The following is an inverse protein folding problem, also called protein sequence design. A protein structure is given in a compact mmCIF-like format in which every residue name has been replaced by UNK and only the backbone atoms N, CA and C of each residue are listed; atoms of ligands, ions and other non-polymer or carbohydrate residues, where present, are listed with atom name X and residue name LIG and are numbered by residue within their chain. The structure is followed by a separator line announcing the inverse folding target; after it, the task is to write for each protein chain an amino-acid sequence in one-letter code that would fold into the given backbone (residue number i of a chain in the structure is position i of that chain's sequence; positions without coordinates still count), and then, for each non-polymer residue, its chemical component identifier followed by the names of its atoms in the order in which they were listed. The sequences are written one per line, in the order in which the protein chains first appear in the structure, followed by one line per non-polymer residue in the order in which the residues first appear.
data_IF_779887197576
#
_entry.id   IF_779887197576
#
_cell.length_a   1.000
_cell.length_b   1.000
_cell.length_c   1.000
_cell.angle_alpha   90.00
_cell.angle_beta   90.00
_cell.angle_gamma   90.00
#
_symmetry.space_group_name_H-M   'P 1'
#
loop_
_entity.id
_entity.type
_entity.pdbx_description
1 polymer ?
#
# COMPACT_ATOMS: atom_id res chain seq x y z
N UNK A 1 23.82 29.01 21.25
CA UNK A 1 24.53 28.22 20.57
C UNK A 1 23.34 27.76 19.58
N UNK A 2 23.00 28.75 18.57
CA UNK A 2 21.88 27.93 17.44
C UNK A 2 22.46 26.55 16.42
N UNK A 3 22.33 25.52 16.94
CA UNK A 3 22.35 24.90 15.84
C UNK A 3 22.00 24.79 14.88
N UNK A 4 21.75 24.71 13.73
CA UNK A 4 21.77 24.86 12.10
C UNK A 4 21.06 23.56 11.88
N UNK A 5 20.09 23.57 12.16
CA UNK A 5 18.51 22.93 11.59
C UNK A 5 18.27 22.63 10.04
N UNK A 6 19.16 23.25 9.40
CA UNK A 6 18.87 23.71 7.66
C UNK A 6 19.66 22.13 6.82
N UNK A 7 18.95 21.07 6.53
CA UNK A 7 19.34 19.70 5.52
C UNK A 7 18.70 18.74 6.23
N UNK A 8 18.22 18.63 7.48
CA UNK A 8 17.70 17.18 7.80
C UNK A 8 16.10 16.36 7.43
N UNK A 9 15.32 17.95 6.38
CA UNK A 9 13.78 17.62 6.32
C UNK A 9 13.70 16.86 4.58
N UNK A 10 14.93 16.52 4.22
CA UNK A 10 14.60 15.98 2.63
C UNK A 10 14.07 14.42 2.26
N UNK A 11 14.14 12.80 2.87
CA UNK A 11 14.40 12.41 2.46
C UNK A 11 12.59 12.12 2.32
N UNK A 12 12.70 11.16 1.08
CA UNK A 12 11.95 10.76 0.33
C UNK A 12 11.73 9.07 0.27
N UNK A 13 10.62 8.00 0.63
CA UNK A 13 10.62 7.18 0.31
C UNK A 13 9.39 6.78 -1.06
N UNK A 14 9.59 6.45 -1.84
CA UNK A 14 8.42 6.03 -2.87
C UNK A 14 8.16 5.16 -2.47
N UNK A 15 6.47 4.73 -2.45
CA UNK A 15 6.09 3.58 -2.48
C UNK A 15 5.55 3.03 -3.34
N UNK A 16 6.29 1.70 -4.02
CA UNK A 16 4.85 1.18 -5.30
C UNK A 16 4.31 0.34 -4.53
N UNK A 17 2.93 0.31 -4.47
CA UNK A 17 2.11 -0.74 -4.09
C UNK A 17 1.48 -1.25 -5.35
N UNK A 18 0.19 -2.03 -4.99
CA UNK A 18 -0.61 -2.75 -5.95
C UNK A 18 -0.53 -4.04 -6.26
N UNK A 19 -1.97 -4.51 -6.95
CA UNK A 19 -2.05 -6.46 -6.62
C UNK A 19 -1.03 -7.07 -7.22
N UNK A 20 -0.78 -8.00 -7.31
CA UNK A 20 0.17 -8.73 -8.16
C UNK A 20 -0.22 -9.05 -9.35
N UNK A 21 0.79 -9.45 -10.30
CA UNK A 21 0.72 -8.99 -11.95
C UNK A 21 0.51 -7.60 -12.20
N UNK A 22 0.69 -6.50 -11.47
CA UNK A 22 0.08 -5.07 -11.70
C UNK A 22 1.72 -4.61 -12.53
N UNK A 23 3.01 -5.08 -12.60
CA UNK A 23 4.03 -4.67 -12.81
C UNK A 23 5.27 -3.83 -12.20
N UNK A 24 4.60 -3.64 -10.89
CA UNK A 24 5.65 -3.13 -9.83
C UNK A 24 6.89 -3.21 -9.56
N UNK A 25 7.37 -4.35 -9.91
CA UNK A 25 8.99 -4.20 -10.14
C UNK A 25 9.30 -4.00 -11.25
N UNK A 26 9.09 -4.13 -11.98
CA UNK A 26 8.89 -3.38 -13.60
C UNK A 26 9.32 -1.71 -13.13
N UNK A 27 8.02 -0.61 -12.28
CA UNK A 27 7.76 0.50 -11.99
C UNK A 27 8.69 1.05 -11.52
N UNK A 28 9.03 -0.06 -9.86
CA UNK A 28 10.26 0.26 -9.08
C UNK A 28 11.84 0.32 -9.56
N UNK A 29 12.06 -0.55 -10.42
CA UNK A 29 13.36 -0.30 -11.56
C UNK A 29 13.30 0.74 -12.25
N UNK A 30 12.12 1.02 -13.01
CA UNK A 30 12.66 2.16 -13.72
C UNK A 30 12.65 3.39 -12.81
N UNK A 31 11.44 3.97 -11.97
CA UNK A 31 11.86 4.68 -10.57
C UNK A 31 13.01 5.35 -9.93
N UNK A 32 14.10 3.76 -9.90
CA UNK A 32 15.34 3.84 -9.19
C UNK A 32 16.46 4.23 -10.14
N UNK A 33 16.37 3.34 -11.18
CA UNK A 33 17.62 4.19 -12.23
C UNK A 33 17.12 5.92 -12.29
N UNK A 34 15.81 6.25 -12.36
CA UNK A 34 15.54 7.68 -12.89
C UNK A 34 15.80 8.52 -11.33
N UNK A 35 15.70 7.85 -10.38
CA UNK A 35 16.41 8.93 -9.36
C UNK A 35 17.62 8.57 -8.62
N UNK A 36 18.37 7.31 -9.68
CA UNK A 36 19.90 6.99 -8.78
C UNK A 36 20.04 6.44 -8.04
N UNK A 37 18.66 5.49 -7.16
CA UNK A 37 18.89 5.18 -6.28
C UNK A 37 18.22 3.32 -6.26
N UNK A 38 18.50 3.13 -5.37
CA UNK A 38 18.12 1.70 -5.02
C UNK A 38 17.08 0.88 -4.18
N UNK A 39 15.91 -0.11 -4.51
CA UNK A 39 14.85 -0.59 -4.33
C UNK A 39 14.79 -1.65 -2.93
N UNK A 40 14.19 -1.19 -2.43
CA UNK A 40 13.59 -2.47 -1.00
C UNK A 40 13.02 -3.04 -1.90
N UNK A 41 12.75 -4.80 -1.48
CA UNK A 41 11.56 -5.03 -1.78
C UNK A 41 10.66 -5.43 -0.05
N UNK A 42 9.55 -4.87 -0.31
CA UNK A 42 8.61 -5.44 0.94
C UNK A 42 7.30 -6.37 0.47
N UNK A 43 7.68 -7.60 -0.14
CA UNK A 43 7.37 -8.92 0.01
C UNK A 43 7.85 -9.88 0.52
N UNK A 44 6.79 -10.45 1.38
CA UNK A 44 7.34 -11.26 2.75
C UNK A 44 7.85 -12.80 2.11
N UNK A 45 7.51 -12.95 0.72
CA UNK A 45 7.76 -14.26 -0.01
C UNK A 45 8.95 -14.22 -1.20
N UNK A 46 9.39 -13.32 -1.39
CA UNK A 46 10.57 -12.92 -2.46
C UNK A 46 11.83 -12.62 -1.36
N UNK A 47 11.99 -13.29 -0.16
CA UNK A 47 12.80 -12.95 1.27
C UNK A 47 13.29 -14.41 0.76
N UNK A 48 12.81 -15.44 0.57
CA UNK A 48 13.08 -16.58 0.70
C UNK A 48 14.01 -17.19 -0.44
N UNK A 49 15.49 -17.72 -0.51
CA UNK A 49 16.17 -18.15 -2.07
C UNK A 49 15.11 -19.38 -2.49
N UNK A 50 14.86 -20.08 -1.57
CA UNK A 50 14.45 -21.47 -2.25
C UNK A 50 12.91 -21.42 -2.95
N UNK A 51 12.44 -20.02 -2.75
CA UNK A 51 11.41 -19.59 -3.62
C UNK A 51 10.97 -18.62 -4.50
N UNK A 52 11.15 -18.99 -6.00
CA UNK A 52 11.86 -17.64 -6.82
C UNK A 52 10.21 -17.78 -7.88
N UNK A 53 9.86 -18.92 -8.40
CA UNK A 53 8.96 -19.16 -9.61
C UNK A 53 7.61 -18.43 -8.51
N UNK A 54 6.89 -19.11 -8.31
CA UNK A 54 6.03 -19.27 -7.59
C UNK A 54 5.31 -17.58 -6.88
N UNK A 55 6.73 -17.16 -6.26
CA UNK A 55 6.55 -15.90 -5.50
C UNK A 55 6.61 -14.49 -6.45
N UNK A 56 7.14 -15.11 -7.85
CA UNK A 56 7.60 -14.23 -8.77
C UNK A 56 8.40 -13.22 -9.10
N UNK A 57 9.40 -13.55 -8.63
CA UNK A 57 11.04 -12.84 -8.11
C UNK A 57 11.16 -12.16 -9.32
N UNK A 58 12.08 -10.88 -9.05
CA UNK A 58 12.63 -10.51 -10.13
C UNK A 58 13.62 -10.89 -10.88
N UNK A 59 13.66 -11.31 -11.85
CA UNK A 59 14.46 -12.05 -13.24
C UNK A 59 16.33 -11.47 -12.43
N UNK A 60 16.79 -12.37 -12.96
CA UNK A 60 18.44 -12.15 -12.93
C UNK A 60 18.75 -10.39 -13.55
N UNK A 61 18.27 -10.38 -14.88
CA UNK A 61 18.17 -9.28 -14.98
C UNK A 61 17.82 -7.66 -15.23
N UNK A 62 16.63 -8.10 -14.43
CA UNK A 62 16.05 -7.35 -13.49
C UNK A 62 16.73 -6.50 -12.26
N UNK A 63 17.27 -8.10 -11.63
CA UNK A 63 18.33 -7.39 -10.45
C UNK A 63 19.50 -6.66 -10.80
N UNK A 64 19.80 -7.00 -11.61
CA UNK A 64 21.46 -6.25 -12.68
C UNK A 64 21.19 -4.98 -12.92
N UNK A 65 19.88 -4.90 -13.15
CA UNK A 65 20.02 -2.98 -13.52
C UNK A 65 19.56 -2.18 -12.14
N UNK A 66 19.41 -2.40 -11.30
CA UNK A 66 19.52 -2.13 -9.90
C UNK A 66 19.29 -2.89 -8.47
N UNK A 67 20.10 -2.24 -7.63
CA UNK A 67 20.19 -2.88 -6.40
C UNK A 67 18.99 -2.85 -5.74
N UNK A 68 18.89 -4.52 -5.41
CA UNK A 68 17.53 -4.97 -4.61
C UNK A 68 17.77 -5.40 -3.52
N UNK A 69 17.13 -4.69 -2.37
CA UNK A 69 17.21 -5.09 -0.87
C UNK A 69 16.33 -6.43 -0.32
N UNK A 70 16.76 -7.60 0.19
CA UNK A 70 15.79 -8.21 0.66
C UNK A 70 15.69 -9.62 -0.07
N UNK A 71 15.18 -9.53 -1.54
CA UNK A 71 15.59 -10.42 -2.71
C UNK A 71 16.64 -11.66 -1.53
N UNK A 72 16.09 -13.02 -1.62
CA UNK A 72 17.11 -13.55 -1.41
C UNK A 72 18.20 -13.64 -0.32
N UNK A 73 17.30 -12.88 1.01
CA UNK A 73 17.64 -12.84 1.84
C UNK A 73 17.63 -13.70 2.97
N UNK A 74 16.97 -14.39 2.95
CA UNK A 74 16.56 -15.40 3.81
C UNK A 74 16.45 -17.22 3.19
N UNK A 75 16.56 -17.98 4.29
CA UNK A 75 16.05 -19.29 3.35
C UNK A 75 14.86 -19.76 4.38
N UNK A 76 13.96 -20.64 3.43
CA UNK A 76 12.86 -20.79 4.24
C UNK A 76 12.50 -21.46 5.49
N UNK A 77 13.75 -21.72 6.08
CA UNK A 77 13.72 -22.33 7.30
C UNK A 77 14.06 -21.42 8.33
N UNK A 78 14.04 -20.02 7.90
CA UNK A 78 14.69 -19.06 8.93
C UNK A 78 13.20 -18.44 9.54
N UNK A 79 13.01 -18.22 10.40
CA UNK A 79 12.22 -17.27 11.10
C UNK A 79 12.87 -15.63 11.10
N UNK A 80 11.26 -15.10 10.28
CA UNK A 80 11.53 -13.96 10.06
C UNK A 80 10.01 -12.89 10.26
N UNK A 81 10.11 -12.06 11.36
CA UNK A 81 8.67 -11.55 11.60
C UNK A 81 8.51 -9.68 10.88
N UNK A 82 7.41 -9.40 11.00
CA UNK A 82 7.30 -7.97 9.97
C UNK A 82 7.91 -7.06 11.02
N UNK A 83 8.37 -7.30 12.18
CA UNK A 83 8.94 -6.42 13.62
C UNK A 83 10.28 -6.83 13.03
N UNK A 84 10.93 -7.62 12.62
CA UNK A 84 12.31 -8.05 12.00
C UNK A 84 12.71 -7.18 10.87
N UNK A 85 11.55 -7.50 9.94
CA UNK A 85 11.63 -6.46 8.58
C UNK A 85 11.68 -5.24 8.70
N UNK A 86 11.01 -4.70 9.64
CA UNK A 86 10.54 -3.32 9.77
C UNK A 86 12.33 -2.32 10.45
N UNK A 87 12.68 -2.80 11.24
CA UNK A 87 14.33 -2.73 11.70
C UNK A 87 14.98 -2.70 10.74
N UNK A 88 14.95 -3.91 10.61
CA UNK A 88 15.90 -4.44 8.90
C UNK A 88 16.05 -3.26 8.01
N UNK A 89 14.54 -3.20 7.32
CA UNK A 89 14.38 -2.16 6.31
C UNK A 89 14.79 -0.57 6.58
N UNK A 90 14.36 -0.31 7.80
CA UNK A 90 14.89 0.83 8.60
C UNK A 90 16.60 1.34 8.27
N UNK A 91 16.93 0.13 9.01
CA UNK A 91 18.64 0.32 8.96
C UNK A 91 19.66 0.47 7.22
N UNK A 92 18.41 -0.23 6.56
CA UNK A 92 19.26 -0.31 5.00
C UNK A 92 18.68 1.31 4.24
N UNK A 93 17.33 1.67 4.91
CA UNK A 93 16.99 3.17 4.86
C UNK A 93 17.74 4.22 4.75
N UNK A 94 18.20 4.01 6.48
CA UNK A 94 19.33 4.79 6.55
C UNK A 94 20.36 4.98 6.07
N UNK A 95 21.09 3.73 5.80
CA UNK A 95 22.28 3.71 4.79
C UNK A 95 21.56 4.28 3.28
N UNK A 96 21.09 4.21 2.54
CA UNK A 96 20.86 4.67 1.50
C UNK A 96 20.52 6.32 1.16
N UNK A 97 19.84 6.69 2.29
CA UNK A 97 19.64 8.19 3.05
C UNK A 97 21.02 8.77 2.86
N UNK A 98 21.70 8.28 3.60
CA UNK A 98 23.22 9.52 3.80
C UNK A 98 23.66 9.45 2.35
N UNK A 99 23.23 9.18 0.75
CA UNK A 99 24.13 8.94 -0.66
C UNK A 99 22.79 9.79 -1.35
N UNK A 100 21.75 9.19 -0.91
CA UNK A 100 20.48 9.73 -1.93
C UNK A 100 19.52 10.64 -1.14
N UNK A 101 18.70 11.26 -1.64
CA UNK A 101 17.33 12.27 -0.90
C UNK A 101 16.05 10.82 -1.26
N UNK A 102 16.02 9.99 -2.01
CA UNK A 102 15.05 9.50 -2.78
C UNK A 102 15.51 7.63 -2.47
N UNK A 103 14.56 7.11 -1.66
CA UNK A 103 14.12 5.70 -1.72
C UNK A 103 13.26 5.07 -2.48
N UNK A 104 13.29 3.69 -2.86
CA UNK A 104 12.08 3.44 -3.40
C UNK A 104 11.84 2.02 -2.85
N UNK A 105 10.54 1.62 -2.22
CA UNK A 105 10.15 0.48 -1.87
C UNK A 105 9.21 -0.31 -2.83
N UNK A 106 9.36 -1.65 -2.88
CA UNK A 106 8.04 -2.12 -3.62
C UNK A 106 7.77 -3.37 -3.24
N UNK A 107 6.27 -3.74 -3.22
CA UNK A 107 5.73 -4.73 -2.68
C UNK A 107 4.35 -5.04 -2.52
N UNK A 108 3.99 -6.44 -2.41
CA UNK A 108 2.58 -6.68 -2.40
C UNK A 108 1.84 -6.72 -1.19
N UNK A 109 2.79 -7.00 -0.28
CA UNK A 109 2.50 -7.10 1.52
C UNK A 109 2.17 -5.93 2.01
N UNK A 110 1.15 -5.77 2.47
CA UNK A 110 0.75 -4.43 3.01
C UNK A 110 0.79 -4.20 4.44
N UNK A 111 1.01 -5.43 5.27
CA UNK A 111 1.33 -5.44 6.50
C UNK A 111 2.53 -4.56 6.52
N UNK A 112 3.80 -5.20 5.69
CA UNK A 112 4.87 -4.86 5.84
C UNK A 112 5.22 -3.43 4.90
N UNK A 113 4.94 -2.85 4.51
CA UNK A 113 4.75 -1.73 4.15
C UNK A 113 4.28 -0.36 5.15
N UNK A 114 3.19 -0.73 5.93
CA UNK A 114 2.55 -0.25 7.25
C UNK A 114 3.65 -0.36 8.14
N UNK A 115 4.14 -1.58 8.26
CA UNK A 115 5.22 -1.18 9.26
C UNK A 115 6.30 -0.58 9.09
N UNK A 116 6.84 -0.66 7.79
CA UNK A 116 7.68 0.37 7.53
C UNK A 116 7.45 1.79 7.88
N UNK A 117 5.94 2.03 6.93
CA UNK A 117 5.83 3.18 6.72
C UNK A 117 5.64 4.36 8.69
N UNK A 118 4.81 3.56 9.18
CA UNK A 118 3.31 3.61 10.26
C UNK A 118 4.19 3.31 11.91
N UNK A 119 5.27 2.44 11.42
CA UNK A 119 5.49 1.29 12.61
C UNK A 119 4.33 0.55 13.18
N UNK A 120 5.01 0.25 13.97
CA UNK A 120 3.80 -1.62 14.85
C UNK A 120 3.97 -0.95 16.08
N UNK A 121 2.88 -1.83 16.80
CA UNK A 121 2.70 -1.34 18.59
C UNK A 121 3.14 -2.61 18.11
N UNK A 122 4.01 -1.93 19.60
CA UNK A 122 4.85 -2.79 20.97
C UNK A 122 4.16 -3.93 21.61
N UNK A 123 3.82 -4.96 21.22
CA UNK A 123 3.79 -6.50 22.04
C UNK A 123 4.62 -6.97 22.82
N UNK A 124 4.00 -7.45 24.22
CA UNK A 124 5.44 -8.59 24.74
C UNK A 124 5.65 -10.11 23.61
N UNK A 125 6.95 -9.99 24.45
CA UNK A 125 7.19 -11.63 23.60
C UNK A 125 6.54 -12.30 24.21
N UNK A 126 5.85 -13.59 23.10
CA UNK A 126 4.91 -14.86 23.77
C UNK A 126 5.68 -15.70 23.63
N UNK A 127 6.06 -16.48 25.05
CA UNK A 127 6.91 -17.82 24.24
C UNK A 127 5.99 -18.89 23.73
N UNK A 128 6.97 -19.80 23.16
CA UNK A 128 6.17 -20.75 22.48
C UNK A 128 5.37 -21.69 22.77
N UNK A 129 5.79 -21.88 24.32
CA UNK A 129 4.98 -22.68 25.23
C UNK A 129 3.74 -22.47 25.12
N UNK A 130 3.64 -21.28 25.64
CA UNK A 130 1.87 -20.31 26.04
C UNK A 130 1.28 -20.32 24.20
N UNK A 131 1.86 -20.34 23.21
CA UNK A 131 0.98 -20.73 22.09
C UNK A 131 0.71 -21.77 21.53
N UNK A 132 1.48 -23.10 21.69
CA UNK A 132 1.41 -24.62 22.34
C UNK A 132 0.41 -24.66 22.78
N UNK A 133 0.25 -24.63 23.88
CA UNK A 133 -0.86 -24.71 25.08
C UNK A 133 -2.11 -24.12 24.30
N UNK A 134 -1.92 -23.21 23.58
CA UNK A 134 -3.43 -22.45 22.93
C UNK A 134 -3.81 -23.37 21.85
N UNK A 135 -2.69 -23.69 21.29
CA UNK A 135 -3.05 -24.72 20.00
C UNK A 135 -3.63 -25.80 20.49
N UNK A 136 -3.15 -26.36 21.52
CA UNK A 136 -3.65 -27.58 21.95
C UNK A 136 -4.88 -27.39 22.68
N UNK A 137 -5.28 -26.35 23.18
CA UNK A 137 -6.98 -26.13 23.93
C UNK A 137 -7.66 -25.94 22.50
N UNK A 138 -7.15 -25.09 21.30
CA UNK A 138 -8.13 -25.17 20.27
C UNK A 138 -8.06 -26.66 19.14
N UNK A 139 -7.12 -27.21 19.51
CA UNK A 139 -7.25 -28.83 19.09
C UNK A 139 -8.39 -30.10 20.07
N UNK A 140 -8.33 -29.67 21.14
CA UNK A 140 -8.95 -30.79 22.29
C UNK A 140 -10.68 -29.68 22.01
N UNK A 141 -10.48 -28.55 22.35
CA UNK A 141 -11.74 -28.01 22.54
C UNK A 141 -12.42 -26.97 21.62
N UNK A 142 -12.01 -27.07 20.26
CA UNK A 142 -12.27 -26.12 19.21
C UNK A 142 -12.20 -24.80 19.70
N UNK A 143 -13.03 -24.05 18.76
CA UNK A 143 -12.35 -22.34 18.63
C UNK A 143 -13.54 -21.70 19.57
N UNK A 144 -14.79 -21.96 19.98
CA UNK A 144 -15.75 -21.63 21.36
C UNK A 144 -14.82 -21.53 22.80
N UNK A 145 -13.55 -22.53 22.62
CA UNK A 145 -13.10 -22.24 23.81
C UNK A 145 -12.16 -20.96 24.30
N UNK A 146 -11.39 -20.97 22.84
CA UNK A 146 -10.62 -19.69 22.72
C UNK A 146 -11.80 -18.58 22.53
N UNK A 147 -12.73 -18.23 21.90
CA UNK A 147 -13.36 -17.54 21.80
C UNK A 147 -14.45 -16.79 23.39
N UNK A 148 -14.37 -17.78 24.32
CA UNK A 148 -15.28 -18.15 25.41
C UNK A 148 -13.82 -17.06 26.24
N UNK A 149 -12.42 -17.77 26.84
CA UNK A 149 -11.83 -17.19 26.93
C UNK A 149 -11.60 -15.63 26.61
N UNK A 150 -11.08 -15.28 25.47
CA UNK A 150 -10.75 -14.11 24.74
C UNK A 150 -12.38 -13.20 25.43
N UNK A 151 -13.55 -13.88 25.48
CA UNK A 151 -14.50 -12.69 25.88
C UNK A 151 -14.47 -12.23 27.23
N UNK A 152 -13.69 -12.82 28.09
CA UNK A 152 -13.56 -13.17 29.55
C UNK A 152 -11.93 -11.93 29.66
N UNK A 153 -11.19 -12.04 29.40
CA UNK A 153 -9.60 -11.51 29.02
C UNK A 153 -9.83 -10.28 28.46
N UNK A 154 -10.17 -10.25 27.22
CA UNK A 154 -10.55 -8.89 26.43
C UNK A 154 -11.73 -8.72 25.93
N UNK A 155 -12.72 -8.22 26.57
CA UNK A 155 -13.86 -7.89 25.61
C UNK A 155 -13.87 -6.74 24.72
N UNK A 156 -13.07 -6.04 24.77
CA UNK A 156 -12.98 -4.78 23.64
C UNK A 156 -12.25 -5.44 22.08
N UNK A 157 -11.39 -6.16 22.63
CA UNK A 157 -10.96 -6.55 21.24
C UNK A 157 -11.98 -7.84 20.60
N UNK A 158 -12.54 -8.75 21.71
CA UNK A 158 -13.37 -9.74 21.27
C UNK A 158 -14.60 -9.63 19.93
N UNK A 159 -15.16 -7.63 20.54
CA UNK A 159 -16.10 -7.58 19.81
C UNK A 159 -15.80 -6.69 18.12
N UNK A 160 -13.97 -6.89 18.27
CA UNK A 160 -13.43 -5.90 17.06
C UNK A 160 -12.83 -6.97 16.08
N UNK A 161 -12.62 -8.54 16.82
CA UNK A 161 -11.81 -9.48 15.97
C UNK A 161 -12.75 -10.21 15.24
N UNK A 162 -12.17 -10.95 14.40
CA UNK A 162 -12.59 -12.29 13.39
C UNK A 162 -12.61 -13.44 14.34
N UNK A 163 -13.89 -13.28 15.02
CA UNK A 163 -14.02 -14.93 16.09
C UNK A 163 -13.80 -16.25 15.40
N UNK A 164 -13.76 -16.36 13.89
CA UNK A 164 -13.43 -17.46 13.06
C UNK A 164 -12.29 -17.63 13.06
N UNK A 165 -11.47 -16.62 13.04
CA UNK A 165 -9.72 -17.22 12.95
C UNK A 165 -8.63 -17.29 14.24
N UNK A 166 -8.69 -18.36 13.97
CA UNK A 166 -8.04 -19.17 15.69
C UNK A 166 -6.64 -18.38 15.72
N UNK A 167 -5.73 -18.34 14.63
CA UNK A 167 -4.19 -17.74 15.12
C UNK A 167 -4.71 -16.60 15.50
N UNK A 168 -5.83 -15.33 15.32
CA UNK A 168 -5.83 -14.28 16.05
C UNK A 168 -6.46 -14.14 17.29
N UNK A 169 -7.11 -15.19 17.29
CA UNK A 169 -7.96 -15.43 18.81
C UNK A 169 -6.17 -16.03 19.82
N UNK A 170 -5.52 -17.29 19.21
CA UNK A 170 -4.50 -17.42 19.79
C UNK A 170 -2.99 -16.49 20.02
N UNK A 171 -3.30 -15.21 19.10
CA UNK A 171 -2.71 -14.73 19.63
C UNK A 171 -2.74 -13.49 20.68
N UNK A 172 -3.89 -13.25 20.21
CA UNK A 172 -4.17 -12.11 21.42
C UNK A 172 -4.29 -12.50 22.64
N UNK A 173 -4.77 -13.90 22.89
CA UNK A 173 -4.79 -14.83 24.19
C UNK A 173 -3.76 -14.88 24.97
N UNK A 174 -2.35 -15.34 23.83
CA UNK A 174 -1.02 -15.19 24.07
C UNK A 174 -0.42 -14.19 25.17
N UNK A 175 -0.78 -13.20 24.40
CA UNK A 175 -0.43 -11.31 25.13
C UNK A 175 -1.34 -11.55 26.41
N UNK A 176 -2.37 -11.80 26.38
CA UNK A 176 -3.56 -11.78 27.37
C UNK A 176 -2.95 -12.51 28.79
N UNK A 177 -2.42 -13.94 28.65
CA UNK A 177 -1.93 -14.59 29.01
C UNK A 177 -0.22 -14.48 29.64
N UNK A 178 0.32 -13.84 29.22
CA UNK A 178 1.59 -13.56 29.23
C UNK A 178 1.56 -11.67 29.73
N UNK A 179 1.43 -11.52 29.36
CA UNK A 179 1.06 -9.80 30.58
C UNK A 179 0.25 -9.66 31.41
N UNK A 180 -1.00 -10.57 31.57
CA UNK A 180 -1.93 -9.78 32.27
C UNK A 180 -3.16 -9.23 31.71
N UNK A 181 -2.51 -8.09 30.74
CA UNK A 181 -3.38 -6.96 30.66
C UNK A 181 -4.06 -7.70 29.04
N UNK A 182 -5.02 -6.97 28.77
CA UNK A 182 -6.09 -6.93 27.79
C UNK A 182 -5.14 -6.86 26.44
N UNK A 183 -5.47 -7.34 25.60
CA UNK A 183 -4.45 -7.65 23.62
C UNK A 183 -4.83 -6.35 23.69
N UNK A 184 -6.22 -5.22 24.06
CA UNK A 184 -6.60 -4.25 23.26
C UNK A 184 -5.67 -3.42 23.56
N UNK A 185 -5.60 -3.14 25.25
CA UNK A 185 -4.80 -2.09 25.45
C UNK A 185 -2.73 -1.82 24.93
N UNK A 186 -2.73 -2.63 23.83
CA UNK A 186 -1.41 -2.79 23.40
C UNK A 186 -1.23 -1.99 22.14
N UNK A 187 -2.89 -2.33 21.85
CA UNK A 187 -3.10 -1.32 20.34
C UNK A 187 -3.25 0.09 20.57
N UNK A 188 -1.75 0.89 20.65
CA UNK A 188 -2.31 2.50 20.90
C UNK A 188 -2.56 3.10 19.07
N UNK A 189 -2.58 2.53 18.30
CA UNK A 189 -2.64 3.06 17.25
C UNK A 189 -1.82 3.77 16.33
N UNK A 190 -0.49 4.31 17.27
CA UNK A 190 0.11 5.47 17.12
C UNK A 190 1.26 5.42 15.86
N UNK A 191 1.65 6.15 14.93
CA UNK A 191 2.46 6.35 14.41
C UNK A 191 3.56 6.71 14.31
N UNK A 192 4.57 5.63 14.46
CA UNK A 192 6.23 6.13 14.69
C UNK A 192 6.10 6.98 13.30
N UNK A 193 7.31 8.70 14.31
CA UNK A 193 7.73 9.38 13.60
C UNK A 193 8.88 8.12 12.78
N UNK A 194 9.23 8.62 11.33
CA UNK A 194 10.42 7.97 10.72
C UNK A 194 10.59 9.29 9.73
N UNK A 195 12.05 9.08 10.08
CA UNK A 195 13.22 10.22 9.15
C UNK A 195 12.83 10.38 7.83
N UNK A 196 12.03 9.67 6.93
CA UNK A 196 11.43 10.15 5.82
C UNK A 196 10.50 10.43 5.25
N UNK A 197 9.80 11.13 4.41
CA UNK A 197 8.67 11.04 4.31
C UNK A 197 7.59 10.26 3.04
N UNK A 198 6.93 9.77 3.27
CA UNK A 198 6.00 8.41 2.43
C UNK A 198 5.36 9.30 1.36
N UNK A 199 5.34 8.57 0.08
CA UNK A 199 5.04 8.61 -1.17
C UNK A 199 4.25 7.62 -1.60
N UNK A 200 2.63 7.22 -1.88
CA UNK A 200 1.99 6.37 -1.87
C UNK A 200 1.43 5.85 -3.55
N UNK A 201 2.01 5.41 -4.41
CA UNK A 201 1.98 5.17 -5.67
C UNK A 201 1.16 3.73 -5.43
N UNK A 202 -0.25 3.66 -6.40
CA UNK A 202 -0.88 2.13 -6.20
C UNK A 202 -1.21 1.86 -7.80
N UNK A 203 -0.38 1.05 -8.28
CA UNK A 203 -0.23 0.33 -9.99
C UNK A 203 -1.93 -0.37 -10.04
N UNK A 204 -2.80 0.45 -10.36
CA UNK A 204 -4.46 0.43 -11.06
C UNK A 204 -4.48 -0.16 -12.22
N UNK A 205 -5.16 -1.23 -12.38
CA UNK A 205 -5.92 -2.06 -13.54
C UNK A 205 -7.39 -1.86 -13.84
N UNK A 206 -7.91 -1.75 -14.90
CA UNK A 206 -9.22 -2.33 -14.85
C UNK A 206 -9.31 -4.05 -14.58
N UNK A 207 -10.40 -4.07 -14.12
CA UNK A 207 -10.61 -5.69 -12.92
C UNK A 207 -10.00 -6.74 -13.78
N UNK A 208 -10.92 -6.58 -15.07
CA UNK A 208 -10.77 -7.99 -16.03
C UNK A 208 -9.54 -8.16 -16.79
N UNK A 209 -8.65 -6.89 -16.92
CA UNK A 209 -7.88 -6.53 -17.04
C UNK A 209 -6.63 -7.43 -16.69
N UNK A 210 -6.85 -6.92 -15.16
CA UNK A 210 -6.09 -7.60 -14.17
C UNK A 210 -6.14 -9.27 -13.71
N UNK A 211 -7.14 -9.43 -14.24
CA UNK A 211 -7.57 -10.91 -14.05
C UNK A 211 -6.86 -11.86 -15.27
N UNK A 212 -7.58 -10.84 -16.10
CA UNK A 212 -6.54 -12.05 -17.18
C UNK A 212 -5.20 -11.88 -17.04
N UNK A 213 -4.34 -10.29 -16.60
CA UNK A 213 -2.78 -10.99 -16.55
C UNK A 213 -2.21 -12.04 -15.29
N UNK A 214 -3.13 -12.06 -14.66
CA UNK A 214 -3.27 -12.77 -13.22
C UNK A 214 -3.17 -14.53 -14.04
N UNK A 215 -3.92 -15.03 -15.02
CA UNK A 215 -4.20 -15.75 -15.07
C UNK A 215 -2.92 -16.08 -16.00
N UNK A 216 -2.88 -15.38 -17.04
CA UNK A 216 -1.86 -15.41 -17.90
C UNK A 216 -0.59 -16.07 -17.21
N UNK A 217 -0.58 -14.78 -16.38
CA UNK A 217 0.75 -15.18 -15.11
C UNK A 217 0.96 -16.76 -14.54
N UNK A 218 0.12 -17.53 -13.93
CA UNK A 218 -0.05 -18.68 -13.37
C UNK A 218 0.10 -19.46 -14.34
N UNK A 219 -0.36 -19.02 -15.85
CA UNK A 219 0.41 -20.15 -16.82
C UNK A 219 1.83 -20.24 -17.10
N UNK A 220 2.45 -19.23 -17.22
CA UNK A 220 3.69 -18.77 -17.90
C UNK A 220 4.84 -19.69 -16.23
N UNK A 221 4.29 -19.05 -15.08
CA UNK A 221 4.91 -19.95 -14.10
C UNK A 221 4.94 -21.15 -14.47
N UNK A 222 4.22 -22.21 -14.98
CA UNK A 222 4.33 -23.07 -14.79
C UNK A 222 4.46 -23.59 -15.58
N UNK A 223 5.15 -22.98 -16.98
CA UNK A 223 5.89 -23.21 -18.15
C UNK A 223 7.36 -22.75 -17.80
N UNK A 224 7.45 -22.24 -16.83
CA UNK A 224 8.90 -21.79 -16.02
C UNK A 224 8.90 -23.09 -15.22
N UNK A 225 8.43 -23.80 -15.18
CA UNK A 225 8.77 -24.63 -14.04
C UNK A 225 8.37 -24.99 -12.91
N UNK A 226 7.28 -24.07 -12.35
CA UNK A 226 6.62 -23.54 -10.88
C UNK A 226 6.55 -25.08 -10.63
N UNK A 227 6.13 -26.02 -11.18
CA UNK A 227 5.80 -28.06 -10.90
C UNK A 227 6.81 -28.22 -10.16
N UNK A 228 8.19 -28.28 -11.14
CA UNK A 228 9.25 -28.49 -10.19
C UNK A 228 10.20 -28.06 -8.89
N UNK A 229 9.92 -26.73 -9.30
CA UNK A 229 10.21 -25.95 -7.79
C UNK A 229 9.06 -26.12 -6.33
N UNK A 230 8.33 -27.03 -7.01
CA UNK A 230 7.24 -27.09 -5.83
C UNK A 230 7.66 -28.28 -5.38
N UNK A 231 7.75 -29.61 -6.32
CA UNK A 231 8.18 -30.83 -6.21
C UNK A 231 9.56 -30.91 -5.25
N UNK A 232 10.38 -29.80 -5.50
CA UNK A 232 12.04 -29.77 -4.66
C UNK A 232 11.54 -29.53 -3.25
N UNK A 233 10.24 -27.85 -2.73
CA UNK A 233 9.84 -27.48 -1.47
C UNK A 233 8.89 -28.82 -0.87
N UNK A 234 7.90 -29.90 -1.48
CA UNK A 234 7.28 -30.69 -0.68
C UNK A 234 7.76 -30.77 0.93
N UNK A 235 9.33 -31.65 0.71
CA UNK A 235 9.70 -31.96 2.10
C UNK A 235 9.45 -31.04 3.35
N UNK A 236 9.24 -29.82 2.95
CA UNK A 236 9.25 -28.72 3.63
C UNK A 236 7.67 -27.77 3.90
N UNK A 237 6.52 -28.40 3.20
CA UNK A 237 4.93 -27.88 3.21
C UNK A 237 4.62 -27.11 4.31
N UNK A 238 5.12 -27.58 5.20
CA UNK A 238 4.17 -27.36 6.67
C UNK A 238 5.03 -26.22 7.08
N UNK A 239 6.40 -25.17 6.34
CA UNK A 239 6.47 -23.98 6.68
C UNK A 239 6.10 -22.89 6.37
N UNK A 240 5.36 -21.95 6.69
CA UNK A 240 4.74 -20.99 6.85
C UNK A 240 5.50 -19.92 5.07
N UNK A 241 6.46 -19.97 5.59
CA UNK A 241 7.15 -20.16 4.04
C UNK A 241 6.08 -20.07 2.66
N UNK A 242 5.98 -21.36 2.69
CA UNK A 242 5.37 -22.30 2.09
C UNK A 242 4.00 -22.34 1.95
N UNK A 243 3.15 -22.11 2.69
CA UNK A 243 1.29 -21.17 3.15
C UNK A 243 1.44 -20.05 2.31
N UNK A 244 1.21 -20.16 0.59
CA UNK A 244 1.82 -19.58 -0.17
C UNK A 244 1.03 -19.65 -1.41
N UNK A 245 0.19 -18.84 -2.13
CA UNK A 245 -0.83 -19.63 -3.44
C UNK A 245 0.14 -19.79 -4.25
N UNK A 246 0.51 -20.81 -5.60
CA UNK A 246 0.81 -21.67 -6.33
C UNK A 246 1.68 -22.93 -5.44
N UNK A 247 2.15 -22.98 -4.26
CA UNK A 247 2.78 -23.79 -3.62
C UNK A 247 1.52 -24.82 -2.35
N UNK A 248 0.95 -24.36 -2.17
CA UNK A 248 -0.90 -24.70 -1.38
C UNK A 248 -1.25 -25.39 -2.30
N UNK A 249 -1.74 -24.86 -3.58
CA UNK A 249 -2.25 -25.41 -4.33
C UNK A 249 -1.72 -26.68 -5.37
N UNK A 250 -0.45 -26.60 -5.35
CA UNK A 250 0.21 -27.94 -5.69
C UNK A 250 0.97 -28.98 -5.31
N UNK A 251 1.21 -28.74 -4.00
CA UNK A 251 1.02 -29.90 -2.74
C UNK A 251 -0.09 -31.13 -3.02
N UNK A 252 -1.17 -30.62 -2.91
CA UNK A 252 -2.26 -32.10 -3.08
C UNK A 252 -1.83 -32.74 -4.40
N UNK A 253 -1.70 -31.86 -5.21
CA UNK A 253 -1.42 -32.56 -6.75
C UNK A 253 0.08 -33.59 -6.78
N UNK A 254 1.04 -33.24 -6.05
CA UNK A 254 2.25 -33.78 -6.08
C UNK A 254 2.09 -35.12 -5.27
N UNK A 255 1.44 -34.92 -4.24
CA UNK A 255 0.53 -36.24 -3.36
C UNK A 255 -0.19 -37.09 -4.12
N UNK A 256 -1.20 -36.54 -5.22
CA UNK A 256 -2.10 -37.75 -5.99
C UNK A 256 -3.57 -37.21 -5.54
N UNK A 257 -4.00 -36.31 -4.85
CA UNK A 257 -5.30 -35.76 -3.93
C UNK A 257 -6.09 -34.71 -5.03
N UNK A 258 -5.42 -34.42 -6.27
CA UNK A 258 -6.44 -33.63 -6.37
C UNK A 258 -5.43 -33.91 -8.40
N UNK A 259 -6.35 -33.32 -9.54
CA UNK A 259 -5.56 -32.92 -10.91
C UNK A 259 -4.98 -31.77 -10.81
N UNK A 260 -3.85 -31.99 -11.66
CA UNK A 260 -3.43 -30.55 -12.40
C UNK A 260 -3.93 -29.77 -12.74
N UNK A 261 -4.81 -29.88 -13.42
CA UNK A 261 -6.08 -28.87 -13.93
C UNK A 261 -6.69 -28.28 -12.83
N UNK A 262 -7.04 -28.88 -12.14
CA UNK A 262 -7.76 -28.15 -10.84
C UNK A 262 -6.57 -27.94 -10.29
N UNK A 263 -5.67 -28.27 -9.61
CA UNK A 263 -4.18 -27.64 -8.75
C UNK A 263 -4.15 -25.95 -9.71
N UNK A 264 -3.94 -25.97 -11.04
CA UNK A 264 -3.95 -25.04 -11.89
C UNK A 264 -4.63 -23.43 -11.82
N UNK A 265 -6.15 -24.14 -12.12
CA UNK A 265 -7.44 -23.57 -11.78
C UNK A 265 -7.38 -22.92 -9.67
N UNK A 266 -7.26 -23.64 -9.27
CA UNK A 266 -7.16 -23.07 -7.74
C UNK A 266 -6.32 -21.82 -7.55
N UNK A 267 -4.84 -21.92 -8.28
CA UNK A 267 -4.07 -21.19 -8.20
C UNK A 267 -4.36 -19.67 -8.59
N UNK A 268 -5.21 -19.97 -9.95
CA UNK A 268 -5.73 -18.81 -10.70
C UNK A 268 -6.87 -18.11 -9.66
N UNK A 269 -7.72 -18.72 -9.25
CA UNK A 269 -8.31 -18.46 -8.17
C UNK A 269 -8.30 -17.70 -7.17
N UNK A 270 -7.20 -18.26 -6.65
CA UNK A 270 -6.73 -17.84 -5.35
C UNK A 270 -5.46 -16.52 -5.42
N UNK A 271 -4.69 -16.85 -6.72
CA UNK A 271 -4.34 -15.01 -6.81
C UNK A 271 -4.86 -14.40 -7.38
N UNK A 272 -6.43 -14.34 -7.84
CA UNK A 272 -7.37 -13.37 -8.25
C UNK A 272 -7.99 -13.15 -6.55
N UNK A 273 -8.44 -13.91 -5.77
CA UNK A 273 -8.86 -13.82 -3.84
C UNK A 273 -7.59 -12.38 -3.51
N UNK A 274 -6.38 -13.15 -3.76
CA UNK A 274 -5.14 -12.14 -3.34
C UNK A 274 -4.81 -11.16 -3.28
N UNK A 275 -5.45 -10.77 -4.84
CA UNK A 275 -5.29 -9.15 -5.49
C UNK A 275 -6.76 -8.74 -5.03
N UNK A 276 -7.83 -8.87 -5.00
CA UNK A 276 -8.65 -8.25 -4.17
C UNK A 276 -8.19 -7.82 -2.58
N UNK A 277 -7.66 -8.68 -1.92
CA UNK A 277 -7.22 -8.41 -0.59
C UNK A 277 -6.28 -7.18 -0.39
N UNK A 278 -5.51 -7.21 -1.65
CA UNK A 278 -4.17 -5.87 -1.79
C UNK A 278 -4.77 -5.04 -2.50
N UNK A 279 -5.69 -4.55 -3.22
CA UNK A 279 -6.65 -3.76 -3.36
C UNK A 279 -7.65 -3.41 -2.31
N UNK A 280 -8.08 -3.90 -1.48
CA UNK A 280 -8.86 -3.82 -0.71
C UNK A 280 -8.22 -2.93 0.91
N UNK A 281 -6.60 -3.21 0.89
CA UNK A 281 -5.65 -2.67 1.70
C UNK A 281 -5.25 -1.32 1.74
N UNK A 282 -5.07 -0.88 -0.15
CA UNK A 282 -4.79 0.69 0.12
C UNK A 282 -6.28 1.35 0.09
N UNK A 283 -7.52 0.88 -0.20
CA UNK A 283 -8.86 1.83 -0.28
C UNK A 283 -8.77 2.21 1.51
N UNK A 284 -8.41 1.63 2.59
CA UNK A 284 -8.70 1.54 4.03
C UNK A 284 -8.27 3.03 4.41
N UNK A 285 -6.90 3.62 3.56
CA UNK A 285 -6.03 4.96 4.11
C UNK A 285 -6.20 6.19 3.17
N UNK A 286 -6.66 5.69 1.82
CA UNK A 286 -6.84 6.86 0.60
C UNK A 286 -5.59 7.74 0.66
N UNK A 287 -4.41 7.48 1.07
CA UNK A 287 -2.79 8.14 0.59
C UNK A 287 -2.82 7.71 -0.58
N UNK A 288 -3.52 6.44 -0.84
CA UNK A 288 -2.56 6.31 -2.75
C UNK A 288 -2.66 6.87 -3.28
N UNK A 289 -1.93 6.91 -4.34
CA UNK A 289 -2.40 7.90 -5.73
C UNK A 289 -2.16 6.41 -6.85
N UNK A 290 -3.27 6.07 -6.93
CA UNK A 290 -3.87 5.38 -8.22
C UNK A 290 -3.48 5.70 -9.60
N UNK A 291 -2.41 4.82 -10.06
CA UNK A 291 -1.35 5.46 -11.41
C UNK A 291 -1.65 3.63 -12.79
N UNK A 292 -1.85 4.29 -13.77
CA UNK A 292 -1.40 2.83 -14.61
C UNK A 292 -0.10 2.74 -15.00
N UNK A 293 0.76 1.82 -15.38
CA UNK A 293 2.06 1.86 -15.46
C UNK A 293 2.33 2.45 -16.44
N UNK A 294 1.77 2.31 -17.39
CA UNK A 294 2.01 3.22 -18.61
C UNK A 294 2.42 4.69 -18.77
N UNK A 295 1.38 5.75 -17.98
CA UNK A 295 1.73 6.81 -17.41
C UNK A 295 2.91 7.31 -17.13
N UNK A 296 3.94 7.27 -17.44
CA UNK A 296 5.33 7.55 -17.25
C UNK A 296 5.22 8.69 -16.77
N UNK A 297 4.94 9.66 -17.72
CA UNK A 297 5.08 11.01 -17.50
C UNK A 297 4.36 11.92 -16.49
N UNK A 298 2.99 11.40 -16.25
CA UNK A 298 2.20 11.53 -15.11
C UNK A 298 2.77 11.16 -13.81
N UNK A 299 3.15 10.28 -13.77
CA UNK A 299 3.79 9.75 -12.80
C UNK A 299 4.59 10.08 -11.94
N UNK A 300 6.17 10.72 -12.77
CA UNK A 300 6.77 11.51 -12.59
C UNK A 300 6.22 13.09 -12.18
N UNK A 301 5.56 13.71 -13.16
CA UNK A 301 5.51 14.42 -12.55
C UNK A 301 5.08 15.16 -11.06
N UNK A 302 3.53 14.12 -10.91
CA UNK A 302 3.24 13.87 -9.64
C UNK A 302 4.33 13.75 -8.49
N UNK A 303 5.28 12.70 -9.02
CA UNK A 303 6.02 12.63 -7.62
C UNK A 303 7.39 13.66 -7.84
N UNK A 304 7.45 14.45 -8.68
CA UNK A 304 8.34 16.03 -8.58
C UNK A 304 7.64 16.98 -7.76
N UNK A 305 6.38 17.02 -7.78
CA UNK A 305 5.78 17.70 -7.22
C UNK A 305 5.49 17.29 -5.28
N UNK A 306 5.32 15.93 -5.31
CA UNK A 306 4.89 15.24 -3.94
C UNK A 306 6.63 15.89 -3.39
N UNK A 307 7.63 15.40 -4.10
CA UNK A 307 8.79 15.50 -3.82
C UNK A 307 9.58 16.78 -3.03
N UNK A 308 9.21 17.92 -4.24
CA UNK A 308 9.58 19.24 -4.10
C UNK A 308 8.38 19.88 -2.76
N UNK A 309 7.74 19.69 -2.07
CA UNK A 309 6.82 19.46 -1.24
C UNK A 309 5.74 20.40 -1.51
N UNK A 310 5.72 20.82 -2.98
CA UNK A 310 4.50 21.55 -3.69
C UNK A 310 2.92 21.17 -3.58
N UNK A 311 3.05 19.74 -3.40
CA UNK A 311 1.81 18.77 -2.92
C UNK A 311 2.47 18.08 -1.88
N UNK A 312 1.44 17.98 -0.39
CA UNK A 312 1.40 17.31 -0.03
C UNK A 312 0.05 16.56 0.98
N UNK A 313 0.25 14.76 1.26
CA UNK A 313 -0.82 14.37 2.04
C UNK A 313 -1.03 14.33 3.50
N UNK A 314 -2.01 15.21 4.46
CA UNK A 314 -1.42 14.81 5.79
C UNK A 314 -3.17 14.03 6.13
N UNK A 315 -3.05 13.13 7.05
CA UNK A 315 -4.27 12.44 8.12
C UNK A 315 -4.25 13.39 8.87
N UNK A 316 -5.76 13.67 9.21
CA UNK A 316 -6.15 14.53 10.42
C UNK A 316 -7.01 13.59 11.00
N UNK A 317 -6.78 12.81 12.43
CA UNK A 317 -8.44 12.69 13.30
C UNK A 317 -9.34 13.87 13.47
N UNK A 318 -10.59 14.22 13.84
CA UNK A 318 -11.21 14.74 13.82
C UNK A 318 -12.76 13.80 14.87
N UNK A 319 -12.96 14.61 15.85
CA UNK A 319 -14.04 13.59 16.63
C UNK A 319 -15.25 14.06 15.84
N UNK A 320 -16.18 13.54 15.38
CA UNK A 320 -17.48 13.78 14.64
C UNK A 320 -18.49 14.11 16.18
N UNK A 321 -18.89 15.51 16.19
CA UNK A 321 -19.65 16.04 17.40
C UNK A 321 -20.94 15.26 17.47
N UNK A 322 -21.63 14.72 16.23
CA UNK A 322 -22.85 14.11 16.16
C UNK A 322 -22.90 12.69 16.39
N UNK A 323 -21.97 11.76 16.32
CA UNK A 323 -21.48 10.67 16.37
C UNK A 323 -20.45 9.95 17.25
N UNK A 324 -19.90 11.10 18.61
CA UNK A 324 -19.14 11.02 19.23
C UNK A 324 -18.29 9.36 18.86
N UNK A 325 -17.50 9.85 17.68
CA UNK A 325 -16.40 8.65 17.14
C UNK A 325 -15.36 9.18 16.40
N UNK A 326 -14.02 9.34 16.72
CA UNK A 326 -12.92 9.71 15.52
C UNK A 326 -13.04 9.59 14.48
N UNK A 327 -13.29 10.19 13.54
CA UNK A 327 -12.92 10.10 11.56
C UNK A 327 -11.96 10.57 11.67
N UNK A 328 -11.90 9.74 10.07
CA UNK A 328 -10.38 10.35 9.67
C UNK A 328 -10.76 11.04 7.96
N UNK A 329 -9.69 12.15 8.09
CA UNK A 329 -10.07 13.05 6.83
C UNK A 329 -8.60 12.84 5.97
N UNK A 330 -8.62 13.17 4.89
CA UNK A 330 -7.24 13.36 4.45
C UNK A 330 -7.62 15.06 3.52
N UNK A 331 -6.62 15.37 3.90
CA UNK A 331 -6.19 16.96 3.33
C UNK A 331 -5.60 16.90 2.45
N UNK A 332 -5.12 17.31 1.42
CA UNK A 332 -4.07 17.68 0.23
C UNK A 332 -3.79 19.34 0.20
N UNK A 333 -2.55 19.29 0.73
CA UNK A 333 -1.97 20.89 0.82
C UNK A 333 -1.18 20.79 -0.45
N UNK A 334 -1.10 22.25 -0.83
CA UNK A 334 -0.70 22.86 -2.45
C UNK A 334 0.05 23.72 -1.44
N UNK A 335 1.42 24.11 -1.79
CA UNK A 335 2.37 25.09 -0.99
C UNK A 335 3.69 25.22 -1.85
N UNK A 336 3.88 27.01 -2.03
CA UNK A 336 5.50 27.14 -2.13
C UNK A 336 6.02 27.30 -0.41
N UNK A 337 7.75 26.81 -0.48
CA UNK A 337 7.65 27.28 0.52
C UNK A 337 7.39 28.53 1.16
N UNK A 338 6.86 29.67 0.77
CA UNK A 338 6.78 30.65 1.16
C UNK A 338 4.96 31.40 1.44
N UNK A 339 4.28 30.39 0.90
CA UNK A 339 3.08 30.53 0.68
C UNK A 339 1.70 28.69 0.67
N UNK A 340 1.01 29.29 1.66
CA UNK A 340 -0.48 28.15 1.00
C UNK A 340 -0.78 28.70 -0.31
N UNK A 341 -1.10 27.61 -0.98
CA UNK A 341 -1.88 27.84 -2.64
C UNK A 341 -3.10 27.47 -2.28
N UNK A 342 -3.28 26.20 -2.20
CA UNK A 342 -4.87 25.55 -1.80
C UNK A 342 -4.70 24.48 -0.66
N UNK A 343 -6.01 24.24 -0.36
CA UNK A 343 -5.76 22.88 0.97
C UNK A 343 -7.54 22.52 0.08
N UNK A 344 -7.62 20.79 0.02
CA UNK A 344 -8.42 20.42 0.24
C UNK A 344 -8.86 19.41 1.06
N UNK A 345 -10.24 19.30 1.63
CA UNK A 345 -10.64 18.37 2.84
C UNK A 345 -11.48 17.17 2.17
N UNK A 346 -11.02 15.93 2.45
CA UNK A 346 -12.24 14.71 1.82
C UNK A 346 -12.39 14.06 3.47
N UNK A 347 -13.63 14.03 3.13
CA UNK A 347 -14.48 13.22 4.52
C UNK A 347 -15.05 11.83 3.96
N UNK A 348 -14.90 10.88 4.77
CA UNK A 348 -15.11 9.51 4.47
C UNK A 348 -16.62 8.93 4.14
N UNK A 349 -17.40 9.95 4.50
CA UNK A 349 -18.71 9.82 4.21
C UNK A 349 -19.82 10.71 2.99
N UNK A 350 -19.06 11.92 2.80
CA UNK A 350 -20.15 12.69 2.00
C UNK A 350 -19.07 13.05 0.72
N UNK A 351 -18.97 12.71 -0.75
CA UNK A 351 -17.70 13.28 -1.51
C UNK A 351 -18.46 14.77 -1.46
N UNK A 352 -17.95 16.08 -0.54
CA UNK A 352 -17.89 16.74 -0.26
C UNK A 352 -16.39 18.00 -0.43
N UNK A 353 -16.65 18.75 -1.61
CA UNK A 353 -15.41 19.58 -1.74
C UNK A 353 -15.42 20.64 -1.32
N UNK A 354 -14.61 20.81 -0.17
CA UNK A 354 -14.68 22.92 0.22
C UNK A 354 -13.06 23.05 -0.13
N UNK A 355 -13.60 24.48 -1.19
CA UNK A 355 -12.43 25.42 -1.59
C UNK A 355 -12.47 26.17 -0.53
N UNK A 356 -10.92 26.72 -0.04
CA UNK A 356 -10.85 28.24 0.68
C UNK A 356 -9.89 28.52 -0.51
N UNK A 357 -10.42 29.63 -1.13
CA UNK A 357 -9.40 30.30 -1.88
C UNK A 357 -8.31 31.16 -1.47
N UNK A 358 -7.02 31.10 -1.30
CA UNK A 358 -5.92 31.77 -1.34
C UNK A 358 -5.35 32.09 -2.77
N UNK A 359 -5.19 33.44 -3.49
CA UNK A 359 -4.99 33.74 -4.60
C UNK A 359 -3.78 32.87 -5.04
N UNK A 360 -4.18 32.35 -6.60
CA UNK A 360 -3.45 31.53 -7.24
C UNK A 360 -2.12 31.91 -7.83
N UNK A 361 -0.81 31.18 -7.62
CA UNK A 361 0.05 31.80 -8.67
C UNK A 361 0.17 30.32 -9.60
N UNK A 362 0.31 30.43 -10.57
CA UNK A 362 1.02 29.62 -11.71
C UNK A 362 -0.18 28.67 -12.55
N UNK A 363 -0.65 28.66 -13.76
CA UNK A 363 -0.81 28.28 -14.80
C UNK A 363 -1.45 26.83 -15.10
N UNK A 364 -0.26 25.70 -14.42
CA UNK A 364 0.00 24.35 -14.75
C UNK A 364 -0.41 23.76 -13.48
N UNK A 365 -0.43 24.03 -12.25
CA UNK A 365 -0.74 24.27 -11.18
C UNK A 365 -2.19 24.24 -11.22
N UNK A 366 -2.95 24.98 -11.58
CA UNK A 366 -4.20 25.26 -11.40
C UNK A 366 -5.06 24.02 -12.20
N UNK A 367 -4.27 23.73 -13.31
CA UNK A 367 -4.87 22.84 -14.64
C UNK A 367 -4.13 21.37 -13.88
N UNK A 368 -3.69 21.04 -13.32
CA UNK A 368 -3.14 19.59 -12.62
C UNK A 368 -3.98 19.44 -11.80
N UNK A 369 -4.55 20.79 -10.66
CA UNK A 369 -5.37 20.17 -9.52
C UNK A 369 -6.76 20.27 -10.35
N UNK A 370 -7.29 20.78 -11.18
CA UNK A 370 -8.60 20.45 -12.02
C UNK A 370 -8.62 19.68 -12.26
N UNK A 371 -7.59 18.29 -12.93
CA UNK A 371 -7.82 17.74 -13.59
C UNK A 371 -7.74 16.15 -12.75
N UNK A 372 -6.74 16.03 -11.01
CA UNK A 372 -6.95 15.05 -10.08
C UNK A 372 -8.16 14.97 -9.72
N UNK A 373 -8.68 16.75 -9.23
CA UNK A 373 -10.11 17.01 -9.08
C UNK A 373 -10.84 16.00 -9.63
N UNK A 374 -11.19 16.35 -10.59
CA UNK A 374 -12.36 15.46 -11.81
C UNK A 374 -12.36 13.65 -11.80
N UNK A 375 -10.88 13.17 -11.83
CA UNK A 375 -10.48 11.95 -12.05
C UNK A 375 -10.65 11.41 -11.13
N UNK A 376 -9.98 11.93 -9.36
CA UNK A 376 -11.24 11.34 -8.18
C UNK A 376 -12.71 11.22 -7.92
N UNK A 377 -13.07 12.48 -8.28
CA UNK A 377 -14.76 12.21 -8.34
C UNK A 377 -15.41 11.47 -9.27
N UNK A 378 -14.87 11.40 -10.14
CA UNK A 378 -15.69 10.53 -11.29
C UNK A 378 -15.29 9.00 -11.99
N UNK A 379 -13.63 8.88 -11.59
CA UNK A 379 -13.38 7.65 -11.82
C UNK A 379 -12.93 7.28 -13.67
N UNK A 380 -12.84 8.58 -14.00
CA UNK A 380 -12.36 8.87 -15.79
C UNK A 380 -11.45 10.20 -15.89
N UNK A 381 -10.30 9.87 -16.66
CA UNK A 381 -9.88 10.66 -17.68
C UNK A 381 -10.62 11.91 -17.65
N UNK A 382 -10.32 13.63 -17.71
CA UNK A 382 -10.49 14.54 -18.17
C UNK A 382 -11.19 14.92 -19.24
N UNK A 383 -10.95 13.99 -20.11
CA UNK A 383 -10.94 13.71 -21.33
C UNK A 383 -12.41 12.60 -21.84
N UNK A 384 -12.47 11.76 -20.82
CA UNK A 384 -13.51 11.03 -21.56
C UNK A 384 -15.54 11.83 -20.61
N UNK A 385 -14.89 12.99 -19.99
CA UNK A 385 -16.27 13.84 -19.05
C UNK A 385 -16.14 15.76 -20.05
N UNK A 386 -15.52 15.24 -20.65
CA UNK A 386 -15.71 16.80 -21.76
C UNK A 386 -16.47 16.41 -23.35
N UNK A 387 -17.60 16.99 -23.72
CA UNK A 387 -17.80 17.69 -24.54
C UNK A 387 -16.73 17.17 -26.45
N UNK A 388 -16.95 16.77 -27.25
CA UNK A 388 -15.96 16.48 -28.45
C UNK A 388 -15.27 18.07 -29.16
N UNK A 389 -16.53 18.95 -29.21
CA UNK A 389 -15.98 20.58 -29.00
C UNK A 389 -15.05 21.02 -28.21
N UNK A 390 -14.26 20.35 -27.29
CA UNK A 390 -12.91 20.79 -26.43
C UNK A 390 -12.23 20.23 -26.53
N UNK A 391 -11.83 19.00 -27.73
CA UNK A 391 -11.05 18.44 -28.48
C UNK A 391 -9.59 19.27 -28.86
N UNK A 392 -10.30 20.42 -29.89
CA UNK A 392 -9.04 21.64 -29.89
C UNK A 392 -8.64 22.42 -29.00
N UNK A 393 -9.10 22.33 -27.70
CA UNK A 393 -9.09 23.19 -26.55
C UNK A 393 -7.72 22.38 -26.03
N UNK A 394 -7.91 20.67 -26.04
CA UNK A 394 -6.69 19.80 -25.06
C UNK A 394 -5.61 19.59 -25.83
N UNK A 395 -5.96 19.44 -27.04
CA UNK A 395 -4.85 19.68 -28.08
C UNK A 395 -4.49 20.74 -27.63
N UNK A 396 -4.19 22.24 -27.28
CA UNK A 396 -3.64 23.41 -27.40
C UNK A 396 -2.96 23.47 -25.88
N UNK A 397 -3.76 22.48 -25.35
CA UNK A 397 -3.30 22.47 -23.61
C UNK A 397 -2.36 21.63 -23.38
N UNK A 398 -1.84 20.45 -24.23
CA UNK A 398 -0.67 19.67 -24.56
C UNK A 398 0.33 20.44 -24.68
N UNK A 399 0.33 21.57 -25.20
CA UNK A 399 1.55 22.32 -26.24
C UNK A 399 1.96 23.49 -25.62
N UNK A 400 0.58 24.73 -25.45
CA UNK A 400 1.03 25.79 -24.60
C UNK A 400 0.34 26.20 -23.38
N UNK A 401 0.70 27.20 -22.70
CA UNK A 401 -0.35 27.97 -21.59
C UNK A 401 -0.99 28.45 -22.81
N UNK A 402 -2.60 28.43 -21.80
CA UNK A 402 -3.85 29.35 -22.12
C UNK A 402 -3.56 30.91 -21.70
N UNK A 403 -4.45 31.18 -22.45
CA UNK A 403 -5.02 32.76 -22.21
C UNK A 403 -5.81 32.91 -20.66
N UNK A 404 -5.64 33.99 -19.92
CA UNK A 404 -6.70 34.56 -19.64
C UNK A 404 -8.35 34.41 -19.50
N UNK A 405 -8.52 34.57 -20.85
CA UNK A 405 -9.89 34.51 -21.26
C UNK A 405 -10.46 33.46 -21.37
N UNK A 406 -9.46 32.30 -21.57
CA UNK A 406 -9.79 30.96 -21.70
C UNK A 406 -9.91 30.04 -20.16
N UNK A 407 -8.97 30.67 -19.62
CA UNK A 407 -9.04 30.40 -17.87
C UNK A 407 -10.03 31.00 -17.39
N UNK A 408 -11.04 31.85 -17.67
CA UNK A 408 -11.88 32.13 -16.94
C UNK A 408 -13.50 31.74 -17.77
N UNK A 409 -13.40 30.83 -18.90
CA UNK A 409 -14.30 30.23 -19.70
C UNK A 409 -14.32 28.72 -18.94
N UNK A 410 -12.93 28.22 -18.09
CA UNK A 410 -13.06 27.30 -17.69
C UNK A 410 -14.01 27.17 -16.22
N UNK A 411 -13.39 28.51 -15.53
CA UNK A 411 -14.27 28.72 -14.35
C UNK A 411 -15.65 28.61 -14.49
N UNK A 412 -16.00 28.82 -15.47
CA UNK A 412 -17.85 29.49 -15.16
C UNK A 412 -18.61 28.22 -15.71
N UNK A 413 -17.73 27.24 -16.31
CA UNK A 413 -18.40 26.13 -16.73
C UNK A 413 -18.02 25.11 -15.65
N UNK A 414 -17.09 25.29 -14.50
CA UNK A 414 -17.17 24.57 -13.36
C UNK A 414 -18.51 24.87 -12.42
N UNK A 415 -18.09 26.17 -12.24
CA UNK A 415 -19.02 26.99 -11.66
C UNK A 415 -20.35 26.49 -11.52
N UNK A 416 -20.59 26.38 -12.85
CA UNK A 416 -22.72 25.53 -13.19
C UNK A 416 -22.68 23.81 -12.49
N UNK A 417 -21.86 23.20 -12.50
CA UNK A 417 -21.69 21.95 -11.93
C UNK A 417 -21.50 21.14 -11.06
N UNK A 418 -20.95 22.55 -10.10
CA UNK A 418 -20.47 22.01 -8.82
C UNK A 418 -20.71 23.40 -8.00
N UNK A 419 -21.39 23.14 -7.27
CA UNK A 419 -21.64 24.60 -6.27
C UNK A 419 -20.34 24.70 -5.08
N UNK A 420 -19.96 25.69 -5.25
CA UNK A 420 -19.11 26.19 -4.64
C UNK A 420 -19.60 26.33 -3.10
N UNK A 421 -19.02 25.67 -2.03
CA UNK A 421 -19.94 25.64 -0.49
C UNK A 421 -18.72 27.02 -0.14
N UNK A 422 -19.32 27.96 1.15
CA UNK A 422 -18.80 28.64 1.72
C UNK A 422 -17.82 28.00 2.68
N UNK A 423 -17.02 29.09 3.13
CA UNK A 423 -15.99 29.09 4.14
C UNK A 423 -16.50 28.78 5.72
N UNK A 424 -16.10 27.44 5.88
CA UNK A 424 -16.75 27.41 7.39
C UNK A 424 -16.27 28.26 8.32
N UNK A 425 -17.11 29.38 9.06
CA UNK A 425 -16.23 30.11 10.05
C UNK A 425 -16.00 29.54 11.11
N UNK A 426 -14.87 29.23 11.75
CA UNK A 426 -14.44 29.12 12.90
C UNK A 426 -15.32 29.27 14.20
N UNK A 427 -15.87 28.53 14.47
CA UNK A 427 -16.62 28.56 16.02
C UNK A 427 -16.19 27.42 17.01
#
# INVERSE_FOLDING_TARGET
MTTNSSLEGNKTLIIVGGPTASGKTALAIRLARHYGTEVLSADSRQFYREMSIGTAKPTPEELQQVKHHFIDSLSIGEAYTVGDFERDALKVLDEIFQTHSVAVVTGGSGLYLKALCEGLDAFPETPVEVRDALETLYLKKGLGALQEELRTADPVYYHTVDLKNPHRLIRALAVCRVSGQPFSSFRKKQFSERSFRPIYLELSWERAELYRRIDQRVLSMMEKGLLEEARTLLPHENLTALQTVGYQELFPYLQGETTLEEAVSLIQQNSRRYAKRQLTWSRRDGFWKHVHPSEWTSILQYLDFSISGLISWRQESFIDQDKGREQESLRLVIQTPDRLLAEVHYQNTRKGLALTPAEYPGEELARWLLHEMIYRAEGKPLTALLDPEWEPLLEAFAFRPLTRGEMNSVEAALAGRYPLVRPWKKG
#
